data_IF_095036060093
#
_entry.id   IF_095036060093
#
_cell.length_a   1.000
_cell.length_b   1.000
_cell.length_c   1.000
_cell.angle_alpha   90.00
_cell.angle_beta   90.00
_cell.angle_gamma   90.00
#
_symmetry.space_group_name_H-M   'P 1'
#
loop_
_entity.id
_entity.type
_entity.pdbx_description
1 polymer ?
#
# COMPACT_ATOMS: atom_id res chain seq x y z
N UNK A 1 29.39 -23.93 -33.54
CA UNK A 1 30.40 -23.14 -32.72
C UNK A 1 30.35 -21.99 -33.64
N UNK A 2 31.27 -20.63 -32.73
CA UNK A 2 31.30 -19.29 -33.26
C UNK A 2 33.19 -19.15 -32.88
N UNK A 3 33.40 -18.05 -33.77
CA UNK A 3 35.12 -18.05 -33.16
C UNK A 3 35.77 -18.76 -33.75
N UNK A 4 36.15 -19.16 -35.00
CA UNK A 4 37.07 -20.96 -35.52
C UNK A 4 37.03 -21.90 -34.89
N UNK A 5 35.52 -22.16 -34.43
CA UNK A 5 35.25 -23.76 -33.71
C UNK A 5 36.17 -23.48 -32.24
N UNK A 6 36.41 -21.86 -31.66
CA UNK A 6 37.04 -22.23 -30.37
C UNK A 6 36.21 -21.64 -29.53
N UNK A 7 34.80 -21.36 -29.78
CA UNK A 7 33.87 -21.01 -28.96
C UNK A 7 32.45 -21.82 -28.75
N UNK A 8 31.46 -21.95 -27.77
CA UNK A 8 30.45 -22.68 -27.47
C UNK A 8 29.23 -21.54 -27.13
N UNK A 9 28.45 -21.58 -28.40
CA UNK A 9 26.96 -20.96 -27.51
C UNK A 9 25.72 -21.75 -26.96
N UNK A 10 25.70 -21.30 -26.04
CA UNK A 10 24.99 -21.84 -25.38
C UNK A 10 23.10 -21.39 -24.96
N UNK A 11 22.50 -21.80 -26.28
CA UNK A 11 21.36 -20.83 -25.94
C UNK A 11 19.91 -21.51 -25.33
N UNK A 12 19.41 -20.96 -24.05
CA UNK A 12 18.15 -21.76 -23.30
C UNK A 12 17.23 -21.92 -24.18
N UNK A 13 16.18 -23.38 -23.77
CA UNK A 13 15.18 -23.91 -25.14
C UNK A 13 13.97 -22.56 -24.36
N UNK A 14 13.61 -21.90 -23.04
CA UNK A 14 13.13 -21.19 -22.75
C UNK A 14 13.99 -19.67 -22.36
N UNK A 15 13.50 -18.45 -22.28
CA UNK A 15 13.58 -17.47 -21.59
C UNK A 15 14.14 -17.92 -19.98
N UNK A 16 15.28 -17.28 -19.52
CA UNK A 16 15.90 -17.02 -18.01
C UNK A 16 15.01 -16.30 -16.86
N UNK A 17 14.55 -16.29 -16.21
CA UNK A 17 13.68 -15.86 -15.33
C UNK A 17 14.48 -14.47 -14.61
N UNK A 18 13.74 -13.86 -14.46
CA UNK A 18 15.37 -12.05 -13.77
C UNK A 18 15.07 -12.51 -12.30
N UNK A 19 16.46 -12.03 -11.95
CA UNK A 19 16.77 -12.15 -10.51
C UNK A 19 17.00 -13.26 -10.30
N UNK A 20 17.08 -14.11 -11.06
CA UNK A 20 17.54 -15.71 -10.87
C UNK A 20 18.92 -16.31 -11.01
N UNK A 21 19.62 -16.82 -10.36
CA UNK A 21 20.59 -17.52 -10.00
C UNK A 21 20.61 -18.84 -10.89
N UNK A 22 21.14 -19.14 -11.66
CA UNK A 22 21.60 -20.37 -12.57
C UNK A 22 22.97 -20.42 -12.45
N UNK A 23 23.40 -21.87 -12.57
CA UNK A 23 24.96 -22.65 -12.41
C UNK A 23 24.63 -23.64 -13.99
N UNK A 24 25.46 -22.99 -14.99
CA UNK A 24 25.98 -23.81 -15.81
C UNK A 24 27.51 -24.35 -15.22
N UNK A 25 27.52 -25.65 -16.24
CA UNK A 25 28.24 -27.48 -15.65
C UNK A 25 28.57 -27.87 -17.04
N UNK A 26 29.82 -28.12 -17.35
CA UNK A 26 30.18 -28.58 -18.36
C UNK A 26 30.97 -29.60 -18.15
N UNK A 27 30.46 -30.84 -18.20
CA UNK A 27 31.47 -31.92 -17.34
C UNK A 27 32.53 -32.54 -18.65
N UNK A 28 33.58 -33.70 -18.09
CA UNK A 28 34.12 -34.04 -19.26
C UNK A 28 34.37 -34.81 -19.91
N UNK A 29 32.98 -34.93 -20.56
CA UNK A 29 32.45 -35.56 -21.56
C UNK A 29 32.27 -35.19 -22.48
N UNK A 30 32.66 -33.40 -22.56
CA UNK A 30 32.81 -32.70 -23.43
C UNK A 30 34.15 -32.55 -24.94
N UNK A 31 34.17 -32.81 -25.68
CA UNK A 31 35.20 -33.28 -26.76
C UNK A 31 35.42 -32.47 -27.63
N UNK A 32 36.47 -31.74 -27.91
CA UNK A 32 36.88 -30.88 -29.14
C UNK A 32 36.77 -32.15 -31.00
N UNK A 33 36.79 -31.37 -31.80
CA UNK A 33 36.65 -32.38 -33.02
C UNK A 33 37.56 -33.05 -32.90
N UNK A 34 38.73 -32.82 -32.56
CA UNK A 34 40.25 -33.81 -32.39
C UNK A 34 40.13 -34.68 -31.73
N UNK A 35 39.45 -34.49 -30.68
CA UNK A 35 39.18 -35.77 -29.74
C UNK A 35 39.84 -35.32 -28.18
N UNK A 36 40.16 -34.07 -28.20
CA UNK A 36 40.56 -33.53 -26.85
C UNK A 36 39.37 -33.41 -25.87
N UNK A 37 39.73 -33.60 -24.55
CA UNK A 37 38.73 -33.69 -23.75
C UNK A 37 38.71 -32.26 -22.37
N UNK A 38 38.15 -31.75 -22.17
CA UNK A 38 38.06 -31.05 -20.85
C UNK A 38 38.62 -31.73 -19.48
N UNK A 39 40.32 -31.23 -18.84
CA UNK A 39 40.69 -31.83 -17.61
C UNK A 39 40.07 -31.94 -16.52
N UNK A 40 39.21 -31.04 -16.21
CA UNK A 40 38.22 -30.96 -15.25
C UNK A 40 36.67 -30.33 -15.94
N UNK A 41 35.77 -30.98 -14.37
CA UNK A 41 34.69 -30.47 -15.00
C UNK A 41 34.63 -28.43 -14.41
N UNK A 42 34.13 -27.73 -15.21
CA UNK A 42 33.42 -26.35 -15.09
C UNK A 42 32.31 -25.97 -15.29
N UNK A 43 31.96 -25.54 -13.69
CA UNK A 43 30.90 -24.78 -13.30
C UNK A 43 31.26 -23.39 -13.44
N UNK A 44 30.43 -22.67 -14.36
CA UNK A 44 29.89 -21.05 -14.18
C UNK A 44 28.71 -20.88 -13.56
N UNK A 45 28.55 -20.10 -12.21
CA UNK A 45 27.53 -19.28 -11.83
C UNK A 45 27.36 -17.78 -12.19
N UNK A 46 26.27 -17.51 -12.79
CA UNK A 46 25.37 -15.61 -12.62
C UNK A 46 23.95 -15.70 -12.05
N UNK A 47 23.93 -14.53 -11.96
CA UNK A 47 22.57 -14.61 -12.01
C UNK A 47 22.06 -13.76 -13.20
N UNK A 48 21.02 -13.92 -13.24
CA UNK A 48 19.80 -13.26 -14.89
C UNK A 48 19.74 -11.71 -14.22
N UNK A 49 19.55 -10.70 -15.59
CA UNK A 49 19.76 -9.69 -15.50
C UNK A 49 18.01 -9.15 -14.86
N UNK A 50 17.72 -8.04 -13.76
CA UNK A 50 16.66 -7.63 -13.53
C UNK A 50 15.81 -7.14 -15.16
N UNK A 51 14.53 -7.30 -14.93
CA UNK A 51 13.97 -7.01 -15.52
C UNK A 51 13.57 -5.20 -15.63
N UNK A 52 14.12 -4.53 -16.55
CA UNK A 52 13.89 -3.05 -16.13
C UNK A 52 13.00 -2.23 -17.08
N UNK A 53 12.51 -3.31 -17.78
CA UNK A 53 10.90 -2.93 -18.55
C UNK A 53 10.38 -1.84 -17.34
N UNK A 54 9.79 -1.00 -18.34
CA UNK A 54 8.63 -0.02 -17.37
C UNK A 54 7.15 -1.13 -17.48
N UNK A 55 6.69 -0.92 -16.23
CA UNK A 55 5.82 -2.11 -15.79
C UNK A 55 3.87 -1.07 -15.50
N UNK A 56 4.57 -0.30 -16.07
CA UNK A 56 3.11 1.13 -15.63
C UNK A 56 3.57 2.05 -16.66
N UNK A 57 2.12 2.17 -17.38
CA UNK A 57 2.24 3.90 -18.39
C UNK A 57 2.91 5.07 -17.56
N UNK A 58 3.91 5.59 -18.43
CA UNK A 58 4.81 7.00 -17.92
C UNK A 58 3.08 7.89 -18.12
N UNK A 59 3.01 8.29 -16.93
CA UNK A 59 2.19 9.70 -16.63
C UNK A 59 2.88 10.82 -16.45
N UNK A 60 1.89 11.96 -16.19
CA UNK A 60 2.71 13.67 -16.27
C UNK A 60 2.73 13.52 -14.86
N UNK A 61 4.11 14.70 -14.29
CA UNK A 61 3.98 14.70 -12.59
C UNK A 61 2.48 15.02 -11.95
N UNK A 62 2.10 15.92 -12.66
CA UNK A 62 0.32 16.88 -12.38
C UNK A 62 -0.68 14.88 -12.70
N UNK A 63 -0.62 14.41 -13.01
CA UNK A 63 -1.41 12.97 -13.11
C UNK A 63 -1.24 12.34 -12.25
N UNK A 64 0.37 11.98 -11.71
CA UNK A 64 0.67 10.90 -10.52
C UNK A 64 0.12 11.61 -9.18
N UNK A 65 0.59 13.06 -9.12
CA UNK A 65 -0.14 13.99 -7.87
C UNK A 65 -1.57 13.57 -7.59
N UNK A 66 -2.28 13.83 -8.74
CA UNK A 66 -3.68 13.83 -8.37
C UNK A 66 -3.94 12.04 -8.23
N UNK A 67 -3.52 11.53 -9.49
CA UNK A 67 -4.05 9.76 -8.73
C UNK A 67 -3.48 9.02 -7.41
N UNK A 68 -2.04 10.16 -6.61
CA UNK A 68 -1.84 9.88 -4.82
C UNK A 68 -2.90 10.46 -4.44
N UNK A 69 -3.35 11.51 -4.45
CA UNK A 69 -4.51 12.21 -3.83
C UNK A 69 -5.60 11.37 -3.48
N UNK A 70 -6.21 11.27 -4.89
CA UNK A 70 -7.46 10.26 -5.34
C UNK A 70 -7.38 8.73 -3.88
N UNK A 71 -6.28 8.34 -4.19
CA UNK A 71 -6.02 6.91 -3.70
C UNK A 71 -5.95 6.90 -2.07
N UNK A 72 -5.36 8.36 -1.68
CA UNK A 72 -5.27 8.80 -0.24
C UNK A 72 -6.65 9.21 0.47
N UNK A 73 -7.39 9.82 -0.39
CA UNK A 73 -8.51 10.35 -0.51
C UNK A 73 -9.61 9.31 -0.10
N UNK A 74 -9.64 7.99 -0.84
CA UNK A 74 -10.39 6.70 -0.65
C UNK A 74 -10.05 6.15 0.81
N UNK A 75 -9.11 6.15 1.35
CA UNK A 75 -9.10 6.00 3.12
C UNK A 75 -10.27 6.59 3.60
N UNK A 76 -10.13 7.53 3.60
CA UNK A 76 -10.92 8.35 4.47
C UNK A 76 -12.53 8.19 4.05
N UNK A 77 -12.70 7.70 2.50
CA UNK A 77 -13.51 8.19 1.49
C UNK A 77 -14.90 7.05 2.22
N UNK A 78 -13.85 5.77 1.28
CA UNK A 78 -14.24 4.54 1.30
C UNK A 78 -14.45 3.45 2.34
N UNK A 79 -13.24 3.82 3.34
CA UNK A 79 -13.24 2.88 4.53
C UNK A 79 -13.66 3.86 5.52
N UNK A 80 -14.24 4.46 5.63
CA UNK A 80 -14.68 5.63 6.48
C UNK A 80 -15.87 4.67 7.15
N UNK A 81 -16.01 4.85 8.52
CA UNK A 81 -17.21 3.90 9.57
C UNK A 81 -18.30 3.98 8.35
N UNK A 82 -19.23 3.23 8.38
CA UNK A 82 -20.67 3.15 7.40
C UNK A 82 -21.60 4.17 8.63
N UNK A 83 -21.55 3.95 9.92
CA UNK A 83 -22.66 4.42 10.61
C UNK A 83 -22.35 5.79 11.27
N UNK A 84 -20.75 6.10 11.41
CA UNK A 84 -20.33 7.74 12.02
C UNK A 84 -20.34 8.63 11.08
N UNK A 85 -19.67 7.74 10.03
CA UNK A 85 -18.85 8.50 8.82
C UNK A 85 -16.94 8.88 9.08
N UNK A 86 -16.75 8.25 10.80
CA UNK A 86 -15.45 8.84 11.25
C UNK A 86 -14.69 7.91 10.19
N UNK A 87 -13.46 7.91 10.52
CA UNK A 87 -12.04 7.59 10.16
C UNK A 87 -11.82 6.45 11.17
N UNK A 88 -11.82 5.14 10.15
CA UNK A 88 -11.54 4.10 11.23
C UNK A 88 -10.18 4.22 11.59
N UNK A 89 -9.57 3.20 12.94
CA UNK A 89 -7.94 3.18 12.65
C UNK A 89 -7.20 2.52 11.95
N UNK A 90 -7.41 1.85 11.00
CA UNK A 90 -6.75 1.24 10.10
C UNK A 90 -7.85 0.50 8.82
N UNK A 91 -7.57 0.29 8.17
CA UNK A 91 -8.74 -0.76 7.38
C UNK A 91 -9.29 -1.57 7.44
N UNK A 92 -8.58 -2.43 8.72
CA UNK A 92 -9.07 -3.97 9.06
C UNK A 92 -9.43 -3.84 10.58
N UNK A 93 -9.37 -2.66 11.35
CA UNK A 93 -10.50 -2.19 12.42
C UNK A 93 -11.29 -2.55 12.85
N UNK A 94 -12.99 -3.07 11.59
CA UNK A 94 -13.40 -3.33 12.37
C UNK A 94 -14.31 -1.35 12.48
N UNK A 95 -15.08 -1.61 13.34
CA UNK A 95 -15.59 -0.39 14.09
C UNK A 95 -14.91 0.02 14.74
N UNK A 96 -13.62 0.45 15.41
CA UNK A 96 -12.70 0.62 15.79
C UNK A 96 -12.27 2.38 14.85
N UNK A 97 -13.13 3.65 15.42
CA UNK A 97 -12.48 4.95 14.98
C UNK A 97 -12.03 5.36 15.71
N UNK A 98 -11.33 6.86 15.12
CA UNK A 98 -9.96 7.67 15.60
C UNK A 98 -9.97 8.98 15.62
N UNK A 99 -10.58 9.80 16.93
CA UNK A 99 -10.73 10.62 17.07
C UNK A 99 -9.89 11.67 15.68
N UNK A 100 -8.80 11.89 16.18
CA UNK A 100 -7.50 12.40 15.44
C UNK A 100 -7.47 12.01 13.41
N UNK A 101 -7.28 10.55 13.37
CA UNK A 101 -7.63 10.49 12.11
C UNK A 101 -9.08 10.85 11.45
N UNK A 102 -10.32 11.42 12.31
CA UNK A 102 -11.46 11.76 12.12
C UNK A 102 -11.36 12.85 11.44
N UNK A 103 -10.86 14.03 12.50
CA UNK A 103 -10.20 15.05 11.98
C UNK A 103 -9.59 15.36 10.55
N UNK A 104 -8.48 14.63 10.08
CA UNK A 104 -7.81 14.65 8.68
C UNK A 104 -8.74 14.40 8.17
N UNK A 105 -10.09 12.76 8.22
CA UNK A 105 -10.77 12.68 7.29
C UNK A 105 -12.34 14.27 6.83
N UNK A 106 -12.22 14.92 7.82
CA UNK A 106 -13.11 15.70 7.75
C UNK A 106 -12.37 17.00 6.71
N UNK A 107 -11.24 17.20 6.68
CA UNK A 107 -10.38 18.00 6.03
C UNK A 107 -10.25 17.40 4.74
N UNK A 108 -10.27 16.49 4.58
CA UNK A 108 -9.98 15.79 3.18
C UNK A 108 -11.46 15.95 2.38
N UNK A 109 -12.74 16.11 2.99
CA UNK A 109 -13.92 15.90 2.38
C UNK A 109 -13.80 17.25 1.45
N UNK A 110 -13.80 18.53 1.79
CA UNK A 110 -13.59 19.77 0.86
C UNK A 110 -12.52 19.73 -0.16
N UNK A 111 -11.65 19.15 -0.05
CA UNK A 111 -10.19 18.37 -0.84
C UNK A 111 -11.36 17.49 -2.06
N UNK A 112 -11.44 16.54 -1.38
CA UNK A 112 -12.13 15.71 -2.66
C UNK A 112 -13.40 16.51 -3.42
N UNK A 113 -14.21 17.10 -3.06
CA UNK A 113 -14.91 18.49 -3.42
C UNK A 113 -14.51 18.96 -4.65
N UNK A 114 -13.48 19.67 -4.11
CA UNK A 114 -12.42 20.69 -4.87
C UNK A 114 -12.26 19.75 -5.85
N UNK A 115 -11.63 18.39 -5.85
CA UNK A 115 -10.66 17.73 -6.69
C UNK A 115 -11.87 17.52 -7.27
N UNK A 116 -13.19 17.13 -7.00
CA UNK A 116 -14.10 16.58 -8.05
C UNK A 116 -14.14 15.70 -7.80
N UNK A 117 -13.51 14.38 -6.54
CA UNK A 117 -13.59 12.85 -6.36
C UNK A 117 -14.53 12.60 -6.08
N UNK A 118 -15.93 13.68 -5.60
CA UNK A 118 -16.99 13.62 -4.61
C UNK A 118 -17.70 15.09 -5.12
N UNK A 119 -18.73 14.83 -5.47
CA UNK A 119 -19.75 16.05 -5.49
C UNK A 119 -20.04 16.90 -4.06
N UNK A 120 -20.37 17.89 -3.88
CA UNK A 120 -20.85 19.15 -2.60
C UNK A 120 -21.88 17.82 -1.65
N UNK A 121 -22.57 17.79 -2.75
CA UNK A 121 -23.90 17.01 -1.91
C UNK A 121 -23.58 15.54 -1.26
N UNK A 122 -22.52 15.07 -1.88
CA UNK A 122 -22.05 13.56 -1.13
C UNK A 122 -21.15 14.15 0.07
N UNK A 123 -20.60 15.12 -0.09
CA UNK A 123 -19.41 15.46 1.42
C UNK A 123 -20.04 16.28 2.30
N UNK A 124 -21.63 17.10 1.78
CA UNK A 124 -22.02 17.55 3.27
C UNK A 124 -23.06 16.18 3.82
N UNK A 125 -23.80 15.44 3.46
CA UNK A 125 -24.41 14.18 3.50
C UNK A 125 -23.36 13.69 4.79
N UNK A 126 -21.90 13.29 4.33
CA UNK A 126 -21.06 12.67 4.92
C UNK A 126 -20.64 13.35 6.50
N UNK A 127 -20.81 14.47 5.99
CA UNK A 127 -20.40 15.81 7.09
C UNK A 127 -21.65 16.11 8.55
N UNK A 128 -23.38 16.12 7.91
CA UNK A 128 -23.92 15.41 8.51
C UNK A 128 -24.21 14.36 9.63
N UNK A 129 -23.68 13.03 8.73
CA UNK A 129 -23.50 11.90 9.65
C UNK A 129 -22.65 12.08 10.75
N UNK A 130 -21.32 12.56 10.27
CA UNK A 130 -20.20 12.54 11.33
C UNK A 130 -20.63 13.43 12.79
N UNK A 131 -21.17 15.07 12.17
CA UNK A 131 -21.09 15.44 13.33
C UNK A 131 -22.47 15.50 14.16
N UNK A 132 -23.46 14.60 13.62
CA UNK A 132 -24.73 13.88 14.40
C UNK A 132 -24.10 12.62 15.22
N UNK A 133 -23.33 12.14 15.01
CA UNK A 133 -22.37 10.92 15.45
C UNK A 133 -22.09 11.31 16.18
N UNK A 134 -21.04 12.21 16.54
CA UNK A 134 -20.10 13.23 17.35
C UNK A 134 -20.54 13.89 18.72
N UNK A 135 -21.85 14.91 17.67
CA UNK A 135 -23.08 15.34 19.09
C UNK A 135 -24.01 14.88 19.86
N UNK A 136 -24.23 13.50 19.07
CA UNK A 136 -25.66 12.20 19.71
C UNK A 136 -25.35 11.48 20.45
N UNK A 137 -24.29 10.81 19.81
CA UNK A 137 -23.88 9.00 20.47
C UNK A 137 -22.36 8.76 20.62
N UNK A 138 -21.47 9.48 20.41
CA UNK A 138 -19.92 9.39 21.06
C UNK A 138 -20.02 9.88 22.44
N UNK A 139 -19.07 8.90 22.84
CA UNK A 139 -18.87 9.47 23.94
C UNK A 139 -18.33 10.62 24.45
N UNK A 140 -18.00 11.02 25.20
CA UNK A 140 -17.29 11.96 25.84
C UNK A 140 -16.98 12.37 27.62
N UNK A 141 -15.55 13.23 27.72
CA UNK A 141 -15.13 13.20 29.26
C UNK A 141 -14.96 14.59 28.95
N UNK A 142 -16.20 15.82 30.13
CA UNK A 142 -16.20 16.84 29.70
C UNK A 142 -15.77 17.99 28.84
N UNK A 143 -16.23 17.24 27.86
CA UNK A 143 -16.41 17.91 26.45
C UNK A 143 -14.63 17.29 25.06
N UNK A 144 -14.08 15.92 25.97
CA UNK A 144 -12.75 15.75 24.83
C UNK A 144 -13.73 14.07 24.63
N UNK A 145 -13.06 14.17 23.19
CA UNK A 145 -13.25 12.68 22.81
C UNK A 145 -12.33 11.65 23.48
N UNK A 146 -12.68 10.50 23.08
CA UNK A 146 -11.64 9.30 23.68
C UNK A 146 -10.74 9.13 22.41
N UNK A 147 -9.61 8.68 22.36
CA UNK A 147 -8.50 8.57 21.08
C UNK A 147 -9.59 7.39 20.35
N UNK A 148 -10.12 6.04 20.55
CA UNK A 148 -10.43 5.03 20.08
C UNK A 148 -11.99 5.30 20.31
N UNK A 149 -12.76 5.75 19.24
CA UNK A 149 -14.14 5.42 19.27
C UNK A 149 -15.16 4.28 18.72
N UNK A 150 -15.90 3.36 19.25
CA UNK A 150 -16.63 2.65 18.61
C UNK A 150 -17.30 3.29 17.52
N UNK A 151 -17.21 3.53 16.13
CA UNK A 151 -18.13 3.55 14.90
C UNK A 151 -19.69 3.43 15.18
N UNK A 152 -19.58 2.19 15.78
CA UNK A 152 -21.64 1.91 15.90
C UNK A 152 -22.08 2.75 17.33
N UNK A 153 -21.22 2.33 18.22
CA UNK A 153 -22.05 2.74 19.49
C UNK A 153 -21.52 3.71 20.26
N UNK A 154 -20.80 4.46 19.77
CA UNK A 154 -19.84 5.39 20.39
C UNK A 154 -19.40 5.62 21.47
N UNK A 155 -19.02 4.34 22.15
CA UNK A 155 -18.25 3.94 23.09
C UNK A 155 -17.01 4.03 23.05
N UNK A 156 -15.67 4.39 24.23
CA UNK A 156 -14.50 4.60 24.23
C UNK A 156 -14.19 3.67 24.13
N UNK A 157 -13.13 2.99 23.62
CA UNK A 157 -12.62 1.79 23.38
C UNK A 157 -11.20 1.98 23.97
N UNK A 158 -10.58 1.65 24.91
CA UNK A 158 -9.30 1.67 25.69
C UNK A 158 -8.43 1.18 25.03
N UNK A 159 -7.03 2.11 24.95
CA UNK A 159 -5.64 1.53 24.30
C UNK A 159 -5.18 0.87 25.31
N UNK A 160 -5.42 0.45 27.23
CA UNK A 160 -5.60 -0.21 28.18
C UNK A 160 -6.46 0.01 29.66
N UNK A 161 -6.49 -0.69 30.36
CA UNK A 161 -6.66 -0.63 31.73
C UNK A 161 -7.02 0.65 32.09
N UNK A 162 -6.10 1.31 32.10
CA UNK A 162 -5.55 2.47 32.59
C UNK A 162 -5.40 3.52 31.98
N UNK A 163 -6.02 3.37 30.25
CA UNK A 163 -6.00 4.59 29.35
C UNK A 163 -7.44 4.44 28.35
N UNK A 164 -8.70 4.29 29.11
CA UNK A 164 -9.84 4.84 28.76
C UNK A 164 -10.50 5.73 28.64
N UNK A 165 -9.92 6.84 28.81
CA UNK A 165 -10.25 8.14 28.89
C UNK A 165 -10.53 9.44 27.87
N UNK A 166 -10.66 10.36 27.82
CA UNK A 166 -9.92 11.18 27.05
C UNK A 166 -8.72 12.16 26.23
N UNK A 167 -8.56 11.93 25.32
CA UNK A 167 -7.37 12.51 24.46
C UNK A 167 -7.94 13.85 24.21
N UNK A 168 -6.91 14.72 24.52
CA UNK A 168 -7.21 16.31 24.21
C UNK A 168 -6.58 16.24 23.07
N UNK A 169 -5.27 15.58 23.17
CA UNK A 169 -4.75 15.64 21.43
C UNK A 169 -5.49 15.74 20.16
N UNK A 170 -5.92 14.11 20.41
CA UNK A 170 -6.37 13.52 19.25
C UNK A 170 -7.80 14.63 19.32
N UNK A 171 -8.54 14.87 20.48
CA UNK A 171 -9.79 15.87 20.34
C UNK A 171 -9.32 17.17 19.70
N UNK A 172 -8.14 17.80 19.81
CA UNK A 172 -7.86 19.34 19.19
C UNK A 172 -7.79 18.98 17.85
N UNK A 173 -7.67 17.90 16.84
CA UNK A 173 -7.68 17.42 15.39
C UNK A 173 -8.86 17.50 14.65
N UNK A 174 -9.71 16.92 15.87
CA UNK A 174 -11.27 16.66 15.40
C UNK A 174 -12.07 17.50 15.42
#
# INVERSE_FOLDING_TARGET
MSNGDSAINIIPNLSLQVLTKYSLSLNTKLKSEAGGKLLSALTINFVSKIDSSDKFPLITEDALLTKVQEQTFKYFWDFGHPASGLARERNTSGDVTTSGGSGFGIMAIPVGINRSFITRNEGLQRMQTIVAFLKNTAQTFHGAYPHWINGNTGAAVPFSPNDNGADLVETSYL
#
